data_IF_239311907591
#
_entry.id   IF_239311907591
#
_cell.length_a   1.000
_cell.length_b   1.000
_cell.length_c   1.000
_cell.angle_alpha   90.00
_cell.angle_beta   90.00
_cell.angle_gamma   90.00
#
_symmetry.space_group_name_H-M   'P 1'
#
loop_
_entity.id
_entity.type
_entity.pdbx_description
1 polymer ?
#
# COMPACT_ATOMS: atom_id res chain seq x y z
N UNK A 1 7.19 14.70 3.07
CA UNK A 1 8.67 15.61 3.46
C UNK A 1 7.62 16.94 3.34
N UNK A 2 8.45 17.35 4.57
CA UNK A 2 7.66 18.67 4.76
C UNK A 2 8.39 19.79 3.98
N UNK A 3 7.78 20.72 3.28
CA UNK A 3 7.84 21.77 1.98
C UNK A 3 8.48 22.83 2.88
N UNK A 4 10.12 22.75 3.16
CA UNK A 4 10.36 24.35 3.82
C UNK A 4 9.90 24.81 3.40
N UNK A 5 9.21 26.05 3.44
CA UNK A 5 8.46 27.24 2.85
C UNK A 5 9.82 28.42 2.82
N UNK A 6 10.12 28.66 2.10
CA UNK A 6 11.40 29.80 1.61
C UNK A 6 10.94 30.93 1.87
N UNK A 7 11.24 31.77 2.72
CA UNK A 7 11.11 33.23 2.69
C UNK A 7 10.92 33.77 1.42
N UNK A 8 11.39 33.72 -0.02
CA UNK A 8 11.53 34.16 -0.74
C UNK A 8 10.69 33.78 -2.23
N UNK A 9 9.98 32.70 -1.62
CA UNK A 9 9.37 32.47 -2.56
C UNK A 9 7.35 33.44 -2.65
N UNK A 10 7.62 34.44 -1.83
CA UNK A 10 6.85 35.26 -1.82
C UNK A 10 7.40 36.66 -2.54
N UNK A 11 6.69 36.47 -3.80
CA UNK A 11 6.74 37.27 -4.73
C UNK A 11 7.17 38.64 -4.71
N UNK A 12 7.60 39.28 -5.71
CA UNK A 12 7.86 40.29 -5.63
C UNK A 12 6.90 41.25 -6.09
N UNK A 13 6.12 42.20 -5.26
CA UNK A 13 4.88 43.80 -6.18
C UNK A 13 3.44 43.16 -6.82
N UNK A 14 3.44 41.85 -7.03
CA UNK A 14 1.80 41.52 -7.35
C UNK A 14 1.07 42.27 -6.23
N UNK A 15 0.16 42.94 -6.97
CA UNK A 15 -0.89 43.19 -5.52
C UNK A 15 -1.25 42.11 -5.07
N UNK A 16 -1.72 41.29 -4.06
CA UNK A 16 -2.18 39.98 -3.10
C UNK A 16 -3.37 39.85 -3.74
N UNK A 17 -3.22 38.55 -4.04
CA UNK A 17 -4.67 37.65 -4.94
C UNK A 17 -5.64 37.39 -4.03
N UNK A 18 -5.38 37.36 -2.29
CA UNK A 18 -6.21 37.26 -2.04
C UNK A 18 -6.49 38.39 -0.56
N UNK A 19 -7.61 38.24 0.47
CA UNK A 19 -7.31 39.12 1.54
C UNK A 19 -6.53 39.33 2.15
N UNK A 20 -6.08 40.53 2.39
CA UNK A 20 -4.89 41.04 3.45
C UNK A 20 -5.32 40.55 5.17
N UNK A 21 -5.06 39.29 5.66
CA UNK A 21 -5.23 39.77 7.08
C UNK A 21 -4.58 40.39 8.33
N UNK A 22 -3.18 40.64 8.00
CA UNK A 22 -2.09 41.24 8.51
C UNK A 22 -1.58 42.39 7.87
N UNK A 23 -0.58 42.87 8.25
CA UNK A 23 1.43 43.37 7.88
C UNK A 23 1.91 43.44 8.60
N UNK A 24 3.40 42.65 8.45
CA UNK A 24 4.60 43.06 9.41
C UNK A 24 5.38 43.78 8.83
N UNK A 25 5.75 44.67 8.93
CA UNK A 25 6.46 45.08 8.35
C UNK A 25 6.31 46.01 7.35
N UNK A 26 5.12 46.47 6.64
CA UNK A 26 4.82 46.40 5.14
C UNK A 26 4.66 45.34 4.40
N UNK A 27 4.83 44.05 4.76
CA UNK A 27 4.33 42.89 4.03
C UNK A 27 3.59 42.05 4.16
N UNK A 28 2.22 42.30 3.39
CA UNK A 28 1.29 41.36 4.03
C UNK A 28 1.13 39.61 4.59
N UNK A 29 0.47 39.55 4.90
CA UNK A 29 -0.09 38.13 5.04
C UNK A 29 -1.22 37.67 5.35
N UNK A 30 -1.70 37.02 4.71
CA UNK A 30 -2.95 36.72 3.65
C UNK A 30 -3.07 35.65 3.78
N UNK A 31 -4.83 35.15 3.44
CA UNK A 31 -5.79 34.06 3.56
C UNK A 31 -5.21 33.39 2.71
N UNK A 32 -4.27 33.07 2.36
CA UNK A 32 -3.84 31.98 1.46
C UNK A 32 -2.41 31.70 2.12
N UNK A 33 -2.14 32.34 2.90
CA UNK A 33 -0.48 32.35 3.86
C UNK A 33 -0.94 31.35 4.73
N UNK A 34 -2.40 31.95 5.40
CA UNK A 34 -3.00 30.82 6.40
C UNK A 34 -3.67 29.53 5.84
N UNK A 35 -4.43 29.36 4.53
CA UNK A 35 -4.07 28.10 4.08
C UNK A 35 -3.90 27.15 3.63
N UNK A 36 -2.53 27.48 3.43
CA UNK A 36 -0.64 26.98 3.06
C UNK A 36 -0.44 26.89 3.93
N UNK A 37 -0.24 26.92 5.54
CA UNK A 37 -0.03 26.53 6.79
C UNK A 37 -0.77 25.56 7.72
N UNK A 38 -2.55 26.16 7.16
CA UNK A 38 -3.09 24.80 7.38
C UNK A 38 -2.91 23.79 7.15
N UNK A 39 -2.82 23.47 5.54
CA UNK A 39 -2.74 22.37 4.26
C UNK A 39 -0.97 21.74 4.70
N UNK A 40 -0.24 22.54 5.16
CA UNK A 40 0.98 21.67 5.17
C UNK A 40 1.30 20.76 6.66
N UNK A 41 0.23 21.54 7.41
CA UNK A 41 -0.42 20.25 8.90
C UNK A 41 -0.56 19.01 8.48
N UNK A 42 -0.88 18.87 7.16
CA UNK A 42 -1.49 17.36 6.83
C UNK A 42 -2.90 16.81 8.16
N UNK A 43 -3.25 15.74 8.86
CA UNK A 43 -3.73 15.05 9.47
C UNK A 43 -4.30 15.98 10.66
N UNK A 44 -3.94 17.29 10.83
CA UNK A 44 -3.68 18.24 11.92
C UNK A 44 -4.74 19.35 11.33
N UNK A 45 -4.62 19.73 10.29
CA UNK A 45 -5.51 20.50 9.95
C UNK A 45 -6.94 21.04 9.92
N UNK A 46 -7.70 20.23 10.02
CA UNK A 46 -9.44 20.07 10.55
C UNK A 46 -8.99 20.60 12.07
N UNK A 47 -8.23 20.83 12.91
CA UNK A 47 -8.31 21.49 14.56
C UNK A 47 -8.16 22.95 13.88
N UNK A 48 -7.54 22.92 12.73
CA UNK A 48 -7.69 24.73 12.53
C UNK A 48 -8.42 25.41 11.53
N UNK A 49 -9.34 24.63 10.78
CA UNK A 49 -10.05 25.09 10.03
C UNK A 49 -11.73 25.22 10.41
N UNK A 50 -11.40 26.18 11.26
CA UNK A 50 -12.23 27.08 12.04
C UNK A 50 -12.08 28.48 12.22
N UNK A 51 -12.45 29.48 13.31
CA UNK A 51 -12.75 30.92 12.70
C UNK A 51 -11.40 31.04 14.15
N UNK A 52 -11.53 30.09 15.17
CA UNK A 52 -10.69 30.44 16.45
C UNK A 52 -9.24 29.91 16.15
N UNK A 53 -9.22 28.55 15.27
CA UNK A 53 -7.99 27.82 14.79
C UNK A 53 -7.11 28.75 13.60
N UNK A 54 -7.99 29.39 13.05
CA UNK A 54 -7.49 30.36 11.67
C UNK A 54 -6.91 31.30 12.40
N UNK A 55 -7.23 32.12 13.17
CA UNK A 55 -6.96 33.19 13.98
C UNK A 55 -5.29 33.14 14.75
N UNK A 56 -5.91 31.77 15.24
CA UNK A 56 -4.21 31.06 16.09
C UNK A 56 -3.19 30.47 15.34
N UNK A 57 -3.22 30.61 13.78
CA UNK A 57 -2.04 30.47 12.71
C UNK A 57 -1.77 31.93 12.25
N UNK A 58 -3.09 32.47 12.23
CA UNK A 58 -2.74 34.32 11.73
C UNK A 58 -1.46 34.49 12.82
N UNK A 59 -1.87 34.53 14.20
CA UNK A 59 -1.02 35.15 15.29
C UNK A 59 0.49 34.28 15.31
N UNK A 60 0.45 32.98 14.99
CA UNK A 60 1.65 32.32 14.74
C UNK A 60 2.57 32.93 13.56
N UNK A 61 2.05 33.32 12.45
CA UNK A 61 2.58 33.62 10.79
C UNK A 61 3.19 35.00 11.10
N UNK A 62 2.39 36.05 12.12
CA UNK A 62 2.81 36.95 12.72
C UNK A 62 3.99 37.23 13.27
N UNK A 63 4.13 35.79 14.75
CA UNK A 63 5.34 35.65 15.45
C UNK A 63 6.57 35.49 14.67
N UNK A 64 6.36 34.31 13.33
CA UNK A 64 7.46 33.98 12.54
C UNK A 64 7.95 34.62 11.76
N UNK A 65 6.83 36.18 11.51
CA UNK A 65 7.65 36.85 10.63
C UNK A 65 8.38 37.89 11.47
N UNK A 66 7.80 38.39 12.81
CA UNK A 66 9.12 39.37 13.41
C UNK A 66 10.04 38.66 14.00
N UNK A 67 9.89 37.13 14.48
CA UNK A 67 11.52 36.48 14.30
C UNK A 67 12.15 36.52 13.89
N UNK A 68 11.82 36.45 12.26
CA UNK A 68 12.41 36.40 11.18
C UNK A 68 13.10 38.09 11.00
N UNK A 69 12.79 38.91 10.93
CA UNK A 69 12.93 40.50 10.86
C UNK A 69 13.62 40.64 12.30
N UNK A 70 13.58 40.33 13.49
CA UNK A 70 14.47 40.17 14.23
C UNK A 70 15.86 39.30 14.40
N UNK A 71 16.00 38.50 13.27
CA UNK A 71 17.29 37.63 13.24
C UNK A 71 18.08 38.47 12.17
N UNK A 72 17.64 39.18 11.17
CA UNK A 72 18.14 39.62 10.02
C UNK A 72 18.43 41.13 10.78
N UNK A 73 17.74 41.56 11.52
CA UNK A 73 18.31 42.81 12.20
C UNK A 73 19.70 42.55 13.10
N UNK A 74 19.80 41.43 14.05
CA UNK A 74 20.76 40.91 14.73
C UNK A 74 21.66 40.35 13.92
N UNK A 75 21.47 39.96 12.73
CA UNK A 75 22.59 39.34 11.68
C UNK A 75 22.81 38.04 12.10
N UNK A 76 22.13 37.23 12.41
CA UNK A 76 22.15 35.78 12.72
C UNK A 76 22.66 35.29 11.74
N UNK A 77 21.84 35.50 10.60
CA UNK A 77 22.48 34.86 9.01
C UNK A 77 24.43 34.75 8.96
N UNK A 78 24.73 36.03 10.01
CA UNK A 78 26.41 35.74 9.75
C UNK A 78 26.84 34.66 10.99
N UNK A 79 26.13 34.19 12.00
CA UNK A 79 26.19 33.35 13.14
C UNK A 79 27.17 32.22 12.21
N UNK A 80 28.30 31.43 12.50
CA UNK A 80 28.88 30.06 12.16
C UNK A 80 28.09 29.45 12.31
N UNK A 81 27.43 28.84 13.28
CA UNK A 81 26.57 27.34 13.49
C UNK A 81 25.37 27.73 12.71
N UNK A 82 24.55 28.87 12.48
CA UNK A 82 24.00 29.56 11.06
C UNK A 82 24.38 28.70 9.92
N UNK A 83 25.65 29.03 9.51
CA UNK A 83 26.09 29.18 8.21
C UNK A 83 26.63 27.58 8.30
N UNK A 84 26.78 27.14 9.02
CA UNK A 84 27.11 25.44 9.25
C UNK A 84 26.19 24.48 8.98
N UNK A 85 24.68 25.03 9.34
CA UNK A 85 23.71 24.23 9.37
C UNK A 85 23.27 24.67 7.70
N UNK A 86 23.32 25.59 6.70
CA UNK A 86 22.79 26.36 5.62
C UNK A 86 23.67 25.34 4.81
N UNK A 87 24.72 25.05 4.85
CA UNK A 87 25.76 24.71 4.16
C UNK A 87 25.30 23.02 4.04
N UNK A 88 24.99 22.31 5.01
CA UNK A 88 24.35 20.96 5.56
C UNK A 88 23.33 20.82 4.49
N UNK A 89 22.23 21.74 4.59
CA UNK A 89 20.76 21.94 3.85
C UNK A 89 21.25 21.78 2.82
N UNK A 90 21.54 22.70 2.07
CA UNK A 90 22.36 23.18 0.90
C UNK A 90 23.01 21.81 0.24
N UNK A 91 23.80 20.94 0.82
CA UNK A 91 24.59 19.92 -0.02
C UNK A 91 23.14 18.92 0.24
N UNK A 92 22.77 18.72 1.01
CA UNK A 92 21.35 17.46 1.09
C UNK A 92 20.23 17.70 -0.04
N UNK A 93 19.85 18.71 0.09
CA UNK A 93 18.82 19.71 -1.12
C UNK A 93 19.48 19.63 -2.15
N UNK A 94 20.84 19.51 -2.73
CA UNK A 94 21.30 19.56 -4.10
C UNK A 94 21.54 18.15 -4.54
N UNK A 95 22.34 17.27 -3.28
CA UNK A 95 21.85 15.67 -3.22
C UNK A 95 21.08 15.45 -3.65
N UNK A 96 19.75 15.40 -3.11
CA UNK A 96 17.99 15.13 -3.52
C UNK A 96 17.55 14.91 -5.03
N UNK A 97 18.09 16.35 -5.00
CA UNK A 97 17.66 17.54 -6.28
C UNK A 97 18.48 16.65 -7.52
N UNK A 98 19.24 16.51 -7.32
CA UNK A 98 20.18 15.32 -8.37
C UNK A 98 20.01 14.45 -8.79
N UNK A 99 19.55 13.72 -7.68
CA UNK A 99 19.18 12.18 -8.00
C UNK A 99 17.52 12.32 -8.44
N UNK A 100 16.84 13.22 -7.93
CA UNK A 100 15.55 13.45 -8.35
C UNK A 100 15.34 13.62 -10.20
N UNK A 101 16.41 14.59 -10.42
CA UNK A 101 16.77 14.70 -12.09
C UNK A 101 17.08 13.79 -12.70
N UNK A 102 18.00 12.83 -12.20
CA UNK A 102 18.45 11.08 -12.44
C UNK A 102 17.26 10.48 -13.25
N UNK A 103 16.37 10.42 -12.09
CA UNK A 103 15.35 9.31 -12.61
C UNK A 103 14.00 10.32 -13.29
N UNK A 104 13.71 11.36 -13.05
CA UNK A 104 12.59 12.71 -14.09
C UNK A 104 12.34 11.87 -15.13
N UNK A 105 13.52 11.79 -16.07
CA UNK A 105 13.55 11.57 -17.35
C UNK A 105 12.69 10.25 -17.57
N UNK A 106 12.84 9.50 -16.89
CA UNK A 106 12.51 8.03 -16.84
C UNK A 106 11.19 7.62 -16.73
N UNK A 107 10.48 6.97 -18.53
CA UNK A 107 9.22 7.09 -18.79
C UNK A 107 9.10 5.47 -19.48
N UNK A 108 7.63 4.88 -18.87
CA UNK A 108 7.11 3.60 -18.97
C UNK A 108 6.36 4.09 -19.92
N UNK A 109 6.45 3.58 -21.27
CA UNK A 109 4.67 4.05 -22.03
C UNK A 109 4.18 2.62 -22.10
N UNK A 110 3.07 2.56 -22.90
CA UNK A 110 2.16 1.60 -22.72
C UNK A 110 2.37 -0.01 -23.00
N UNK A 111 3.32 0.14 -24.23
CA UNK A 111 3.98 -0.57 -24.88
C UNK A 111 4.71 -1.61 -23.99
N UNK A 112 6.10 -0.83 -23.46
CA UNK A 112 6.83 -1.70 -22.05
C UNK A 112 5.60 -1.83 -21.62
N UNK A 113 4.58 -1.45 -21.11
CA UNK A 113 3.29 -2.30 -20.04
C UNK A 113 3.05 -3.83 -20.63
N UNK A 114 2.71 -3.43 -21.99
CA UNK A 114 1.98 -4.65 -22.65
C UNK A 114 2.61 -5.74 -23.25
N UNK A 115 3.93 -4.92 -23.76
CA UNK A 115 5.31 -5.90 -23.53
C UNK A 115 5.72 -7.12 -22.81
N UNK A 116 5.67 -6.26 -21.19
CA UNK A 116 5.91 -7.46 -19.97
C UNK A 116 4.79 -8.11 -19.60
N UNK A 117 3.65 -7.59 -19.86
CA UNK A 117 2.55 -8.80 -19.34
C UNK A 117 2.61 -10.09 -20.74
N UNK A 118 3.10 -9.26 -22.05
CA UNK A 118 3.01 -10.92 -22.86
C UNK A 118 3.93 -11.21 -22.75
N UNK A 119 5.09 -11.06 -21.95
CA UNK A 119 5.93 -12.19 -21.83
C UNK A 119 5.88 -12.89 -20.58
N UNK A 120 4.81 -12.26 -19.24
CA UNK A 120 5.27 -12.75 -18.56
C UNK A 120 3.77 -13.37 -17.75
N UNK A 121 2.68 -13.52 -18.66
CA UNK A 121 1.54 -13.77 -18.61
C UNK A 121 1.11 -14.94 -17.86
N UNK A 122 1.59 -16.22 -18.37
CA UNK A 122 1.95 -16.95 -17.65
C UNK A 122 1.91 -17.30 -16.04
N UNK A 123 2.46 -16.34 -15.37
CA UNK A 123 2.98 -15.81 -14.43
C UNK A 123 2.00 -15.54 -13.53
N UNK A 124 1.43 -14.43 -14.00
CA UNK A 124 0.26 -13.59 -13.85
C UNK A 124 -1.09 -14.35 -13.98
N UNK A 125 -1.50 -15.59 -12.93
CA UNK A 125 -2.17 -15.93 -12.71
C UNK A 125 -3.01 -15.83 -11.53
N UNK A 126 -4.21 -15.67 -11.26
CA UNK A 126 -5.08 -16.54 -10.42
C UNK A 126 -4.80 -17.58 -9.87
N UNK A 127 -4.67 -17.75 -8.24
CA UNK A 127 -4.10 -18.69 -8.34
C UNK A 127 -5.18 -19.99 -8.55
N UNK A 128 -5.07 -21.45 -8.23
CA UNK A 128 -6.20 -22.40 -8.48
C UNK A 128 -6.98 -22.49 -7.13
N UNK A 129 -8.04 -22.09 -7.24
CA UNK A 129 -9.37 -22.15 -6.37
C UNK A 129 -10.26 -23.52 -6.31
N UNK A 130 -10.45 -24.30 -5.47
CA UNK A 130 -11.60 -24.81 -4.84
C UNK A 130 -12.91 -24.56 -3.98
N UNK A 131 -13.99 -25.14 -4.94
CA UNK A 131 -15.38 -25.45 -4.05
C UNK A 131 -15.35 -26.85 -3.21
N UNK A 132 -15.59 -26.32 -2.49
CA UNK A 132 -15.76 -27.63 -1.12
C UNK A 132 -17.04 -27.78 -0.07
N UNK A 133 -17.35 -28.81 0.18
CA UNK A 133 -18.59 -28.81 1.54
C UNK A 133 -17.93 -29.50 2.53
N UNK A 134 -17.74 -29.21 3.48
CA UNK A 134 -17.94 -30.11 4.57
C UNK A 134 -18.65 -30.71 5.88
N UNK A 135 -17.91 -31.57 6.81
CA UNK A 135 -19.30 -31.45 8.07
C UNK A 135 -18.05 -31.83 8.91
N UNK A 136 -18.27 -31.64 10.25
CA UNK A 136 -17.16 -31.00 10.71
C UNK A 136 -17.80 -31.49 11.90
N UNK A 137 -17.24 -32.29 12.72
CA UNK A 137 -17.51 -33.61 14.13
C UNK A 137 -16.36 -33.83 15.05
N UNK A 138 -16.71 -34.15 16.06
CA UNK A 138 -16.18 -34.23 17.58
C UNK A 138 -14.71 -35.47 17.45
N UNK A 139 -15.08 -36.02 16.78
CA UNK A 139 -14.82 -37.99 17.26
C UNK A 139 -14.41 -38.65 15.49
N UNK A 140 -13.32 -39.29 15.13
CA UNK A 140 -13.08 -40.30 13.67
C UNK A 140 -14.29 -41.24 14.22
N UNK A 141 -14.49 -41.58 14.69
CA UNK A 141 -15.64 -42.46 14.55
C UNK A 141 -16.67 -42.28 13.82
N UNK A 142 -17.30 -41.14 14.64
CA UNK A 142 -18.58 -40.28 14.21
C UNK A 142 -18.55 -40.11 12.54
N UNK A 143 -17.13 -39.37 12.02
CA UNK A 143 -16.78 -39.08 10.84
C UNK A 143 -16.65 -40.82 10.00
N UNK A 144 -16.27 -41.70 10.69
CA UNK A 144 -16.00 -42.54 9.94
C UNK A 144 -17.58 -43.33 9.67
N UNK A 145 -18.74 -43.37 10.36
CA UNK A 145 -19.68 -44.06 9.98
C UNK A 145 -20.44 -42.68 9.60
N UNK A 146 -20.14 -41.31 9.64
CA UNK A 146 -21.12 -40.64 8.44
C UNK A 146 -20.40 -40.97 7.27
N UNK A 147 -19.23 -41.09 6.74
CA UNK A 147 -18.36 -41.55 5.64
C UNK A 147 -19.02 -42.74 4.80
N UNK A 148 -19.11 -43.76 5.67
CA UNK A 148 -19.74 -44.84 5.28
C UNK A 148 -21.69 -44.84 4.73
N UNK A 149 -22.22 -44.18 5.97
CA UNK A 149 -23.93 -44.24 5.68
C UNK A 149 -23.87 -43.16 4.20
N UNK A 150 -23.20 -41.90 3.95
CA UNK A 150 -22.88 -41.13 2.95
C UNK A 150 -22.40 -42.59 1.72
N UNK A 151 -21.58 -42.80 1.13
CA UNK A 151 -21.10 -43.43 0.60
C UNK A 151 -22.26 -45.02 0.13
N UNK A 152 -22.99 -45.11 1.63
CA UNK A 152 -23.95 -46.64 0.88
C UNK A 152 -25.09 -46.21 0.38
N UNK A 153 -24.87 -44.37 0.52
CA UNK A 153 -25.95 -43.47 -0.43
C UNK A 153 -27.61 -43.48 0.50
N UNK A 154 -27.65 -43.94 2.43
CA UNK A 154 -28.04 -43.82 2.70
C UNK A 154 -28.58 -42.81 3.70
N UNK A 155 -27.58 -41.38 3.54
CA UNK A 155 -27.81 -39.96 3.55
C UNK A 155 -27.36 -39.52 2.32
N UNK A 156 -27.82 -38.32 2.23
CA UNK A 156 -26.92 -36.98 1.41
C UNK A 156 -25.83 -36.19 2.23
N UNK A 157 -25.15 -36.01 1.53
CA UNK A 157 -23.76 -35.28 1.99
C UNK A 157 -24.58 -34.01 2.93
N UNK A 158 -25.39 -32.94 1.95
CA UNK A 158 -26.21 -32.16 2.38
C UNK A 158 -26.86 -32.43 3.64
N UNK A 159 -27.77 -33.89 4.05
CA UNK A 159 -28.41 -33.46 5.17
C UNK A 159 -27.57 -34.29 6.51
N UNK A 160 -26.61 -34.69 5.87
CA UNK A 160 -25.69 -35.49 7.12
C UNK A 160 -24.97 -34.28 7.52
N UNK A 161 -24.46 -33.21 6.75
CA UNK A 161 -23.94 -31.77 7.20
C UNK A 161 -24.91 -31.06 8.32
N UNK A 162 -26.47 -30.51 7.61
CA UNK A 162 -27.81 -30.11 8.52
C UNK A 162 -27.24 -30.93 10.15
N UNK A 163 -27.56 -32.55 10.15
CA UNK A 163 -27.73 -33.20 10.99
C UNK A 163 -26.68 -33.44 12.13
N UNK A 164 -25.38 -33.40 11.81
CA UNK A 164 -24.18 -33.83 12.47
C UNK A 164 -22.83 -32.72 11.90
N UNK A 165 -22.98 -31.65 11.65
CA UNK A 165 -21.78 -30.69 11.84
C UNK A 165 -22.18 -30.11 12.42
N UNK A 166 -20.74 -29.80 13.43
CA UNK A 166 -20.56 -28.49 13.89
C UNK A 166 -20.66 -27.03 13.58
N UNK A 167 -19.99 -26.88 12.52
CA UNK A 167 -19.67 -25.90 11.62
C UNK A 167 -20.99 -24.95 11.45
N UNK A 168 -20.67 -23.44 11.20
CA UNK A 168 -21.99 -22.97 10.93
C UNK A 168 -22.64 -23.20 9.30
N UNK A 169 -21.73 -23.32 8.55
CA UNK A 169 -21.95 -23.81 7.62
C UNK A 169 -22.88 -24.78 7.10
N UNK A 170 -22.97 -25.71 7.56
CA UNK A 170 -24.17 -27.07 8.12
C UNK A 170 -25.79 -26.54 7.72
N UNK A 171 -26.15 -25.42 7.60
CA UNK A 171 -27.26 -24.52 7.02
C UNK A 171 -27.73 -24.76 6.00
N UNK A 172 -26.13 -24.46 5.38
CA UNK A 172 -26.11 -24.54 3.58
C UNK A 172 -25.44 -25.78 3.11
N UNK A 173 -26.23 -26.99 3.81
CA UNK A 173 -24.74 -28.24 3.67
C UNK A 173 -23.90 -28.50 3.74
N UNK A 174 -23.51 -27.78 4.74
CA UNK A 174 -21.70 -27.76 4.52
C UNK A 174 -21.20 -27.08 3.37
N UNK A 175 -21.32 -26.20 2.87
CA UNK A 175 -20.04 -25.25 1.58
C UNK A 175 -19.75 -24.27 2.45
N UNK A 176 -18.66 -24.33 1.54
CA UNK A 176 -17.68 -23.46 2.15
C UNK A 176 -17.07 -21.98 1.30
N UNK A 177 -18.26 -22.57 0.10
CA UNK A 177 -17.91 -21.79 -1.31
C UNK A 177 -16.81 -21.33 -1.49
N UNK A 178 -15.98 -21.01 -2.91
CA UNK A 178 -14.78 -21.37 -3.50
C UNK A 178 -13.45 -20.30 -2.45
N UNK A 179 -12.39 -21.21 -2.55
CA UNK A 179 -11.05 -20.83 -1.62
C UNK A 179 -10.16 -21.24 -2.36
N UNK A 180 -8.79 -20.01 -2.44
CA UNK A 180 -7.04 -20.71 -2.89
C UNK A 180 -6.45 -21.22 -1.94
N UNK A 181 -5.76 -21.91 -2.29
CA UNK A 181 -5.02 -22.32 -1.42
C UNK A 181 -4.11 -21.27 -0.47
N UNK A 182 -4.14 -22.03 1.35
CA UNK A 182 -3.62 -21.41 2.43
C UNK A 182 -4.53 -20.64 2.65
N UNK A 183 -5.72 -20.16 2.41
CA UNK A 183 -6.99 -20.06 2.87
C UNK A 183 -7.77 -20.75 4.03
N UNK A 184 -7.12 -22.32 4.06
CA UNK A 184 -7.77 -23.36 5.30
C UNK A 184 -7.09 -23.85 5.60
N UNK A 185 -6.84 -24.54 6.95
CA UNK A 185 -5.42 -24.78 7.66
C UNK A 185 -5.00 -26.18 6.97
N UNK A 186 -4.17 -26.64 6.83
CA UNK A 186 -2.97 -27.04 6.05
C UNK A 186 -3.46 -28.74 6.03
N UNK A 187 -4.26 -29.41 6.94
CA UNK A 187 -4.21 -29.95 6.81
C UNK A 187 -5.47 -30.36 5.48
N UNK A 188 -7.01 -29.56 5.75
CA UNK A 188 -8.08 -29.38 4.98
C UNK A 188 -7.76 -28.95 3.64
N UNK A 189 -6.64 -27.76 3.33
CA UNK A 189 -6.14 -27.42 2.49
C UNK A 189 -5.66 -28.30 1.20
N UNK A 190 -4.86 -29.03 1.98
CA UNK A 190 -3.74 -30.46 1.35
C UNK A 190 -4.80 -31.01 0.55
N UNK A 191 -5.92 -31.99 1.76
CA UNK A 191 -7.00 -32.78 1.00
C UNK A 191 -8.06 -32.13 -0.15
N UNK A 192 -8.38 -31.05 -0.11
CA UNK A 192 -9.36 -30.23 -1.09
C UNK A 192 -8.66 -30.43 -2.57
N UNK A 193 -7.35 -29.81 -2.39
CA UNK A 193 -6.72 -29.90 -3.21
C UNK A 193 -6.32 -30.78 -4.35
N UNK A 194 -6.00 -32.21 -3.56
CA UNK A 194 -5.77 -33.52 -4.15
C UNK A 194 -6.74 -34.18 -4.35
N UNK A 195 -8.04 -33.89 -4.11
CA UNK A 195 -9.42 -34.24 -4.38
C UNK A 195 -9.57 -34.69 -5.92
N UNK A 196 -10.41 -35.33 -6.24
CA UNK A 196 -11.23 -35.43 -7.15
C UNK A 196 -12.30 -34.55 -7.12
N UNK A 197 -13.15 -34.06 -8.43
CA UNK A 197 -14.35 -33.25 -8.17
C UNK A 197 -15.32 -34.52 -7.92
N UNK A 198 -16.02 -34.07 -7.27
CA UNK A 198 -17.39 -35.37 -6.79
C UNK A 198 -17.17 -36.23 -5.60
N UNK A 199 -15.16 -36.25 -5.37
CA UNK A 199 -14.88 -37.35 -4.35
C UNK A 199 -15.37 -36.87 -2.92
N UNK A 200 -15.79 -37.95 -2.08
CA UNK A 200 -15.77 -37.28 -0.71
C UNK A 200 -14.48 -38.07 0.08
N UNK A 201 -14.06 -37.21 0.96
CA UNK A 201 -12.96 -37.77 1.43
C UNK A 201 -12.86 -37.66 3.24
N UNK A 202 -12.61 -38.23 3.62
CA UNK A 202 -12.06 -38.33 4.99
C UNK A 202 -11.98 -39.83 6.00
N UNK A 203 -11.98 -39.89 7.44
CA UNK A 203 -12.33 -38.28 8.42
C UNK A 203 -10.40 -37.73 7.91
N UNK A 204 -10.72 -36.23 8.00
CA UNK A 204 -9.36 -35.41 7.97
C UNK A 204 -9.14 -34.76 9.25
N UNK A 205 -8.09 -35.13 10.26
CA UNK A 205 -8.17 -34.47 11.11
C UNK A 205 -7.09 -33.21 11.12
N UNK A 206 -7.84 -32.09 11.83
CA UNK A 206 -7.38 -30.71 11.92
C UNK A 206 -7.56 -30.31 13.55
N UNK A 207 -6.94 -29.49 13.88
CA UNK A 207 -6.93 -28.86 15.26
C UNK A 207 -8.74 -28.29 15.84
N UNK A 208 -9.40 -28.45 15.09
CA UNK A 208 -11.11 -28.24 14.77
C UNK A 208 -11.46 -29.93 15.23
N UNK A 209 -11.26 -30.50 14.82
CA UNK A 209 -11.87 -31.97 15.11
C UNK A 209 -11.20 -32.78 13.86
N UNK A 210 -12.56 -33.40 13.56
CA UNK A 210 -13.00 -34.29 12.36
C UNK A 210 -13.41 -33.86 11.22
N UNK A 211 -12.97 -33.78 9.58
CA UNK A 211 -13.45 -33.00 8.81
C UNK A 211 -14.03 -34.87 7.52
N UNK A 212 -14.99 -34.47 7.08
CA UNK A 212 -15.42 -34.77 5.96
C UNK A 212 -15.34 -33.63 5.11
N UNK A 213 -15.12 -34.23 3.78
CA UNK A 213 -15.09 -32.80 2.44
C UNK A 213 -15.83 -33.67 1.42
N UNK A 214 -16.81 -32.77 0.61
CA UNK A 214 -16.91 -33.16 -0.54
C UNK A 214 -16.39 -32.21 -1.41
N UNK A 215 -15.72 -32.59 -2.65
CA UNK A 215 -14.99 -31.14 -4.19
C UNK A 215 -16.20 -31.41 -4.66
N UNK A 216 -16.63 -30.09 -4.89
CA UNK A 216 -17.86 -29.58 -5.57
C UNK A 216 -16.82 -28.98 -7.08
N UNK A 217 -16.11 -28.34 -6.82
CA UNK A 217 -15.80 -27.91 -7.85
C UNK A 217 -13.96 -27.67 -7.82
N UNK A 218 -13.17 -27.57 -9.08
CA UNK A 218 -11.91 -27.03 -9.68
C UNK A 218 -11.89 -26.06 -10.29
N UNK A 219 -11.32 -25.09 -10.05
CA UNK A 219 -11.53 -23.82 -10.94
C UNK A 219 -10.16 -23.90 -10.93
N UNK A 220 -8.99 -24.03 -12.31
CA UNK A 220 -7.89 -23.66 -13.11
C UNK A 220 -7.22 -22.17 -12.26
N UNK A 221 -6.18 -22.27 -12.59
CA UNK A 221 -5.57 -21.04 -12.46
C UNK A 221 -5.92 -20.67 -13.63
N UNK A 222 -6.47 -19.54 -13.71
CA UNK A 222 -6.23 -18.13 -15.09
C UNK A 222 -5.86 -17.36 -15.02
N UNK A 223 -4.80 -17.07 -15.99
CA UNK A 223 -4.04 -15.62 -16.56
C UNK A 223 -4.91 -14.86 -16.00
N UNK A 224 -4.24 -13.44 -14.98
CA UNK A 224 -5.09 -12.12 -15.23
C UNK A 224 -5.19 -11.48 -16.37
N UNK A 225 -6.57 -10.84 -16.70
CA UNK A 225 -6.49 -10.04 -17.52
C UNK A 225 -5.41 -8.85 -17.46
N UNK A 226 -5.12 -8.19 -18.97
CA UNK A 226 -3.98 -7.15 -18.98
C UNK A 226 -5.15 -6.12 -18.47
N UNK A 227 -6.00 -5.60 -18.11
CA UNK A 227 -6.86 -4.54 -17.75
C UNK A 227 -6.77 -4.55 -15.98
N UNK A 228 -6.42 -5.87 -15.67
CA UNK A 228 -6.62 -6.03 -14.33
C UNK A 228 -5.12 -5.71 -13.48
N UNK A 229 -4.33 -6.20 -13.81
CA UNK A 229 -3.14 -6.25 -13.43
C UNK A 229 -2.13 -4.46 -14.57
N UNK A 230 -2.20 -3.86 -14.97
CA UNK A 230 -1.87 -2.76 -15.98
C UNK A 230 -1.63 -1.73 -15.22
N UNK A 231 -2.50 -1.29 -13.92
CA UNK A 231 -1.86 -0.18 -13.08
C UNK A 231 -0.39 -0.88 -12.22
N UNK A 232 -0.90 -1.40 -11.95
CA UNK A 232 0.42 -2.50 -10.98
C UNK A 232 1.46 -2.76 -11.55
N UNK A 233 1.57 -2.89 -12.74
CA UNK A 233 2.86 -3.16 -13.84
C UNK A 233 3.55 -1.65 -14.49
N UNK A 234 2.61 -0.59 -14.54
CA UNK A 234 2.95 0.45 -14.79
C UNK A 234 3.77 0.50 -13.39
N UNK A 235 3.25 0.99 -12.18
CA UNK A 235 4.08 1.00 -11.04
C UNK A 235 5.20 0.14 -11.03
N UNK A 236 5.19 -0.85 -11.36
CA UNK A 236 6.28 -1.81 -11.14
C UNK A 236 7.43 -1.43 -11.90
N UNK A 237 7.39 -1.55 -13.10
CA UNK A 237 8.00 -1.52 -14.48
C UNK A 237 8.63 0.42 -14.40
N UNK A 238 7.78 1.53 -13.48
CA UNK A 238 8.41 2.70 -13.69
C UNK A 238 9.78 2.64 -12.51
N UNK A 239 9.27 1.64 -11.19
CA UNK A 239 10.30 1.68 -10.54
C UNK A 239 11.51 1.10 -10.89
N UNK A 240 11.32 0.23 -11.39
CA UNK A 240 12.16 -0.77 -11.67
C UNK A 240 13.30 0.13 -12.82
N UNK A 241 12.61 0.74 -14.06
CA UNK A 241 13.44 1.25 -14.95
C UNK A 241 14.29 3.30 -13.99
N UNK A 242 13.28 3.66 -12.95
CA UNK A 242 13.84 3.96 -12.04
C UNK A 242 15.41 3.65 -11.64
N UNK A 243 15.38 2.63 -10.35
CA UNK A 243 16.20 2.26 -10.21
C UNK A 243 17.63 1.62 -10.95
N UNK A 244 16.99 1.23 -11.85
CA UNK A 244 18.20 1.28 -13.03
C UNK A 244 18.62 2.63 -13.99
N UNK A 245 18.41 3.52 -13.91
CA UNK A 245 18.48 4.69 -14.33
C UNK A 245 19.39 5.21 -13.33
N UNK A 246 19.11 5.12 -11.89
CA UNK A 246 19.96 5.62 -10.82
C UNK A 246 20.99 4.86 -10.82
N UNK A 247 20.79 3.52 -10.97
CA UNK A 247 22.15 2.14 -10.47
C UNK A 247 23.12 2.71 -11.66
N UNK A 248 22.70 3.42 -12.65
CA UNK A 248 23.88 3.57 -13.88
C UNK A 248 24.87 4.61 -13.78
N UNK A 249 23.38 6.14 -13.13
CA UNK A 249 24.04 6.62 -13.14
C UNK A 249 25.18 6.99 -11.81
N UNK A 250 24.91 5.84 -10.63
CA UNK A 250 26.02 5.48 -9.86
C UNK A 250 27.12 5.16 -10.44
N UNK A 251 27.23 4.06 -11.37
CA UNK A 251 28.46 3.26 -12.12
C UNK A 251 29.00 4.34 -12.84
N UNK A 252 28.45 5.60 -13.77
CA UNK A 252 29.33 6.64 -14.33
C UNK A 252 29.74 7.56 -13.77
N UNK A 253 29.43 8.01 -12.32
CA UNK A 253 30.10 8.71 -11.27
C UNK A 253 31.45 8.07 -10.41
N UNK A 254 30.85 6.95 -10.31
CA UNK A 254 32.42 5.98 -9.55
C UNK A 254 33.31 5.89 -10.82
N UNK A 255 33.38 6.20 -12.04
CA UNK A 255 34.52 6.23 -12.52
C UNK A 255 35.04 7.74 -13.06
N UNK A 256 34.25 8.58 -12.40
CA UNK A 256 34.05 10.02 -12.65
C UNK A 256 35.07 10.60 -11.75
N UNK A 257 35.07 9.50 -10.65
CA UNK A 257 35.50 10.04 -9.38
C UNK A 257 35.81 9.22 -8.18
N UNK A 258 36.57 8.56 -8.29
CA UNK A 258 37.05 7.49 -7.28
C UNK A 258 36.88 6.98 -6.09
N UNK A 259 36.00 5.89 -5.82
CA UNK A 259 36.16 5.18 -4.36
C UNK A 259 36.76 4.91 -3.60
N UNK A 260 37.89 5.20 -2.86
CA UNK A 260 38.79 4.44 -1.84
C UNK A 260 37.85 4.05 -0.73
N UNK A 261 37.41 2.37 -0.96
CA UNK A 261 36.89 1.72 0.67
C UNK A 261 38.08 1.67 1.30
N UNK A 262 38.26 1.76 3.05
CA UNK A 262 38.82 1.49 3.96
C UNK A 262 38.36 -0.12 3.90
#
# INVERSE_FOLDING_TARGET
MAEILTPDSLGQNAAPTSPVLAQVNGKPITEDDVNRFIAALGRGAQAYNNPQGRAAVLEQLIAQRLFLLDAQRNLLERDQAFKDQLAAVKEQLLMEYAISKCVESVRVTEEDVRGYYDSHKEEMTEGETVNASHILVDSEEKASELLAAITAGEITFEDAAKAHSSCPSSQQGGNLGDFGRGQMVPEFDTACFEMEIGEVRGPVKTQFGYHLIRLNAKNAAEPLSYNDVRAQLYEQLTREKQQAAYQSKINQLKIMYPVDKA
#
